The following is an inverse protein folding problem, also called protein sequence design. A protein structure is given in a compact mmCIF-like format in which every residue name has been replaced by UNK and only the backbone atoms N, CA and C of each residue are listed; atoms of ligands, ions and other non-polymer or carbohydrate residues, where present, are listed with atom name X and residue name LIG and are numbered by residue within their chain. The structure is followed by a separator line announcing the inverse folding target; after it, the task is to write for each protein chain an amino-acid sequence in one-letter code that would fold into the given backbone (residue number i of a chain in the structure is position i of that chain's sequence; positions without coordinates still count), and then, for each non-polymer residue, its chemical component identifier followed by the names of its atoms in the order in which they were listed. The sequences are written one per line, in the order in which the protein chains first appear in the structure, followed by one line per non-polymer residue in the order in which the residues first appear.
data_IF_904228592433
#
_entry.id   IF_904228592433
#
_cell.length_a   1.000
_cell.length_b   1.000
_cell.length_c   1.000
_cell.angle_alpha   90.00
_cell.angle_beta   90.00
_cell.angle_gamma   90.00
#
_symmetry.space_group_name_H-M   'P 1'
#
loop_
_entity.id
_entity.type
_entity.pdbx_description
1 polymer ?
#
# COMPACT_ATOMS: atom_id res chain seq x y z
N UNK A 1 7.80 5.97 30.16
CA UNK A 1 7.55 5.59 31.39
C UNK A 1 6.75 6.61 32.57
N UNK A 2 7.60 7.55 32.11
CA UNK A 2 7.69 9.03 33.20
C UNK A 2 6.08 9.47 32.95
N UNK A 3 5.26 9.60 31.54
CA UNK A 3 3.85 10.18 31.44
C UNK A 3 2.60 9.21 31.51
N UNK A 4 2.67 7.99 32.16
CA UNK A 4 1.85 6.50 31.85
C UNK A 4 0.84 6.66 30.89
N UNK A 5 1.48 6.90 29.63
CA UNK A 5 0.76 6.36 28.04
C UNK A 5 1.42 4.83 27.62
N UNK A 6 0.33 4.22 27.06
CA UNK A 6 0.59 3.01 26.34
C UNK A 6 1.03 3.26 24.50
N UNK A 7 2.39 2.51 25.10
CA UNK A 7 2.62 2.75 23.48
C UNK A 7 1.70 1.63 22.62
N UNK A 8 1.53 2.47 21.22
CA UNK A 8 1.01 1.71 20.29
C UNK A 8 2.30 1.97 19.18
N UNK A 9 2.48 0.54 18.77
CA UNK A 9 3.49 0.41 17.48
C UNK A 9 3.03 0.95 16.26
N UNK A 10 3.41 1.86 14.91
CA UNK A 10 2.90 1.97 14.01
C UNK A 10 2.54 1.44 12.42
N UNK A 11 2.90 0.08 13.09
CA UNK A 11 3.24 -0.52 11.92
C UNK A 11 2.65 -2.47 12.59
N UNK A 12 3.16 -2.47 13.89
CA UNK A 12 3.39 -4.14 14.55
C UNK A 12 2.13 -4.25 15.45
N UNK A 13 1.73 -5.45 15.82
CA UNK A 13 1.09 -5.88 16.69
C UNK A 13 -0.77 -5.69 16.63
N UNK A 14 -1.15 -6.35 17.46
CA UNK A 14 -2.74 -6.83 17.52
C UNK A 14 -3.74 -5.26 17.50
N UNK A 15 -3.26 -4.18 18.37
CA UNK A 15 -3.96 -2.90 18.51
C UNK A 15 -3.93 -2.48 16.84
N UNK A 16 -2.66 -2.20 16.37
CA UNK A 16 -2.35 -1.71 14.80
C UNK A 16 -3.43 -2.47 14.06
N UNK A 17 -3.03 -3.42 14.45
CA UNK A 17 -4.20 -4.19 12.81
C UNK A 17 -5.63 -4.11 13.14
N UNK A 18 -5.97 -4.40 14.59
CA UNK A 18 -7.43 -3.97 14.83
C UNK A 18 -8.03 -2.51 14.44
N UNK A 19 -7.14 -1.77 14.53
CA UNK A 19 -7.35 -0.30 14.18
C UNK A 19 -7.58 -0.08 13.12
N UNK A 20 -6.58 -0.65 12.02
CA UNK A 20 -6.44 -0.85 10.73
C UNK A 20 -7.35 -1.39 9.64
N UNK A 21 -8.06 -2.66 10.34
CA UNK A 21 -9.35 -3.42 10.04
C UNK A 21 -10.33 -2.70 9.73
N UNK A 22 -10.63 -1.48 10.69
CA UNK A 22 -11.50 -0.69 9.94
C UNK A 22 -12.14 -0.83 9.09
N UNK A 23 -11.11 0.16 8.10
CA UNK A 23 -10.97 0.29 6.87
C UNK A 23 -11.45 -0.74 6.08
N UNK A 24 -10.91 -1.84 6.07
CA UNK A 24 -11.21 -3.21 5.48
C UNK A 24 -12.84 -3.63 5.91
N UNK A 25 -13.37 -3.21 6.65
CA UNK A 25 -14.91 -3.94 7.34
C UNK A 25 -15.27 -2.57 6.71
N UNK A 26 -15.49 -1.28 6.40
CA UNK A 26 -16.31 -0.41 6.20
C UNK A 26 -16.36 -0.72 4.63
N UNK A 27 -15.03 -1.00 3.85
CA UNK A 27 -14.91 -0.89 2.34
C UNK A 27 -15.74 -2.39 1.91
N UNK A 28 -15.38 -3.68 2.75
CA UNK A 28 -16.55 -4.52 2.21
C UNK A 28 -17.79 -4.34 2.67
N UNK A 29 -18.63 -3.82 3.52
CA UNK A 29 -19.76 -3.42 4.26
C UNK A 29 -20.66 -2.21 2.93
N UNK A 30 -19.76 -1.35 2.74
CA UNK A 30 -19.89 -0.29 1.42
C UNK A 30 -20.48 -1.08 0.44
N UNK A 31 -19.24 -2.07 -0.31
CA UNK A 31 -19.26 -2.35 -1.28
C UNK A 31 -18.93 -3.84 -1.82
N UNK A 32 -20.07 -4.97 -1.49
CA UNK A 32 -20.29 -6.79 -1.27
C UNK A 32 -20.10 -7.03 -2.25
N UNK A 33 -19.16 -6.93 -3.30
CA UNK A 33 -19.29 -7.76 -4.54
C UNK A 33 -17.71 -7.11 -5.19
N UNK A 34 -16.64 -7.09 -4.50
CA UNK A 34 -15.28 -6.41 -4.78
C UNK A 34 -14.37 -7.54 -5.17
N UNK A 35 -13.84 -7.86 -6.34
CA UNK A 35 -13.16 -8.63 -7.01
C UNK A 35 -11.65 -8.93 -6.51
N UNK A 36 -11.26 -7.41 -5.65
CA UNK A 36 -10.08 -7.23 -5.32
C UNK A 36 -9.87 -6.33 -4.62
N UNK A 37 -9.30 -5.96 -3.43
CA UNK A 37 -8.71 -4.51 -2.85
C UNK A 37 -6.92 -4.54 -3.05
N UNK A 38 -7.06 -3.51 -3.36
CA UNK A 38 -4.83 -3.19 -3.42
C UNK A 38 -4.53 -2.23 -2.66
N UNK A 39 -3.59 -2.57 -1.73
CA UNK A 39 -3.29 -1.70 -0.59
C UNK A 39 -1.96 -1.65 -0.59
N UNK A 40 -1.10 -0.60 -0.29
CA UNK A 40 -0.10 -0.19 -0.30
C UNK A 40 0.67 -0.73 1.36
N UNK A 41 2.12 -1.40 1.31
CA UNK A 41 3.21 -2.35 1.97
C UNK A 41 4.11 -1.34 2.52
N UNK A 42 4.56 -1.06 3.90
CA UNK A 42 5.33 -0.80 4.28
C UNK A 42 5.67 -1.41 5.50
N UNK A 43 6.08 -1.11 6.37
CA UNK A 43 5.74 -2.34 7.75
C UNK A 43 4.62 -3.41 8.15
N UNK A 44 3.52 -3.38 6.95
CA UNK A 44 2.96 -4.13 6.96
C UNK A 44 1.43 -4.03 8.03
N UNK A 45 1.32 -2.41 8.93
CA UNK A 45 0.61 -2.41 9.85
C UNK A 45 -1.18 -2.07 9.54
N UNK A 46 -0.99 -1.58 8.37
CA UNK A 46 -2.46 -1.58 7.45
C UNK A 46 -2.67 -2.47 6.59
N UNK A 47 -1.68 -2.77 5.98
CA UNK A 47 -2.09 -4.45 5.05
C UNK A 47 -2.86 -5.37 6.32
N UNK A 48 -2.09 -5.66 6.92
CA UNK A 48 -2.51 -6.76 7.93
C UNK A 48 -3.80 -6.53 8.39
N UNK A 49 -4.16 -5.60 8.98
CA UNK A 49 -5.68 -5.11 8.88
C UNK A 49 -6.35 -4.89 7.61
N UNK A 50 -6.33 -4.36 7.00
CA UNK A 50 -7.69 -4.39 5.62
C UNK A 50 -7.21 -6.19 4.99
N UNK A 51 -6.34 -6.91 5.17
CA UNK A 51 -6.19 -8.16 4.60
C UNK A 51 -7.20 -9.16 5.42
N UNK A 52 -6.86 -9.35 6.38
CA UNK A 52 -7.54 -9.46 7.76
C UNK A 52 -8.92 -9.42 7.44
N UNK A 53 -9.56 -8.36 7.76
CA UNK A 53 -11.34 -7.72 7.73
C UNK A 53 -11.42 -8.63 6.17
N UNK A 54 -10.83 -8.19 4.56
CA UNK A 54 -11.48 -8.58 3.31
C UNK A 54 -11.56 -10.10 3.64
N UNK A 55 -10.14 -10.81 4.03
CA UNK A 55 -10.31 -12.47 4.00
C UNK A 55 -11.51 -12.65 4.99
N UNK A 56 -11.56 -12.43 5.79
CA UNK A 56 -12.77 -12.68 6.91
C UNK A 56 -14.36 -12.43 6.62
N UNK A 57 -14.81 -11.80 5.80
CA UNK A 57 -15.76 -11.14 5.19
C UNK A 57 -15.95 -12.22 3.54
N UNK A 58 -14.57 -11.97 2.73
CA UNK A 58 -15.00 -12.53 1.18
C UNK A 58 -13.73 -13.07 1.36
N UNK A 59 -13.15 -14.56 1.26
CA UNK A 59 -11.94 -14.96 1.57
C UNK A 59 -11.88 -14.98 -0.06
N UNK A 60 -12.66 -15.35 -1.64
CA UNK A 60 -12.20 -15.20 -2.43
C UNK A 60 -11.50 -13.60 -3.24
N UNK A 61 -12.17 -12.72 -2.24
CA UNK A 61 -11.89 -11.24 -2.67
C UNK A 61 -10.20 -10.99 -2.46
N UNK A 62 -9.44 -10.80 -3.71
CA UNK A 62 -8.45 -10.88 -4.05
C UNK A 62 -7.46 -9.89 -3.00
N UNK A 63 -6.04 -10.21 -2.79
CA UNK A 63 -5.64 -8.82 -1.50
C UNK A 63 -4.53 -8.58 -2.46
N UNK A 64 -4.12 -7.28 -2.93
CA UNK A 64 -2.35 -7.08 -3.67
C UNK A 64 -2.13 -6.42 -2.55
N UNK A 65 -0.78 -6.35 -2.55
CA UNK A 65 0.30 -5.21 -2.20
C UNK A 65 1.21 -4.62 -3.17
N UNK A 66 1.03 -3.73 -2.50
CA UNK A 66 2.40 -2.77 -3.47
C UNK A 66 3.53 -2.13 -2.47
N UNK A 67 4.75 -1.99 -2.84
CA UNK A 67 5.45 -1.48 -2.66
C UNK A 67 6.51 -1.03 -3.43
N UNK A 68 7.74 0.14 -2.92
CA UNK A 68 8.64 0.32 -3.73
C UNK A 68 9.53 -0.58 -4.27
N UNK A 69 10.43 -0.24 -5.38
CA UNK A 69 11.46 -1.09 -5.32
C UNK A 69 12.49 -1.31 -4.34
N UNK A 70 12.67 0.17 -3.96
CA UNK A 70 13.79 0.52 -3.24
C UNK A 70 13.62 0.34 -1.50
N UNK A 71 12.13 0.18 -1.30
CA UNK A 71 11.91 -0.55 -0.12
C UNK A 71 10.43 -1.99 0.02
N UNK A 72 11.14 -3.15 -0.48
CA UNK A 72 10.58 -4.19 -0.47
C UNK A 72 10.53 -5.29 0.71
N UNK A 73 10.50 -4.43 2.08
CA UNK A 73 11.31 -5.71 3.06
C UNK A 73 9.63 -6.47 3.37
N UNK A 74 8.78 -6.44 2.90
CA UNK A 74 7.70 -7.53 3.32
C UNK A 74 7.52 -8.39 2.07
N UNK A 75 7.75 -8.35 0.84
CA UNK A 75 8.43 -9.01 -0.14
C UNK A 75 9.71 -9.56 -0.05
N UNK A 76 10.32 -9.49 0.42
CA UNK A 76 11.71 -10.48 0.52
C UNK A 76 11.39 -10.89 1.76
N UNK A 77 10.51 -10.52 2.29
CA UNK A 77 10.46 -11.24 4.00
C UNK A 77 9.59 -12.49 3.76
N UNK A 78 8.37 -12.43 2.78
CA UNK A 78 7.91 -13.25 2.39
C UNK A 78 8.34 -14.43 1.51
N UNK A 79 8.99 -14.07 0.72
CA UNK A 79 9.77 -15.12 -0.14
C UNK A 79 11.01 -15.36 0.33
N UNK A 80 11.70 -15.17 1.26
CA UNK A 80 12.58 -15.54 2.64
C UNK A 80 11.67 -17.18 3.24
N UNK A 81 10.65 -16.25 4.19
CA UNK A 81 9.85 -17.25 5.04
C UNK A 81 9.90 -16.47 6.18
N UNK A 82 10.74 -15.31 6.60
CA UNK A 82 10.34 -15.21 7.85
C UNK A 82 10.97 -13.07 7.34
N UNK A 83 10.63 -12.67 8.46
CA UNK A 83 11.03 -11.27 8.63
C UNK A 83 12.28 -11.12 8.67
N UNK A 84 12.72 -10.09 7.51
CA UNK A 84 14.04 -9.48 7.30
C UNK A 84 14.34 -8.20 7.76
N UNK A 85 15.66 -7.49 7.59
CA UNK A 85 15.39 -6.29 7.55
C UNK A 85 16.29 -6.14 5.83
N UNK A 86 16.09 -5.00 5.23
CA UNK A 86 16.98 -4.28 4.43
C UNK A 86 18.42 -3.68 4.79
N UNK A 87 19.03 -3.66 3.64
CA UNK A 87 20.27 -2.77 4.34
C UNK A 87 20.79 -1.70 3.76
N UNK A 88 19.67 -1.54 3.23
CA UNK A 88 19.46 0.09 2.43
C UNK A 88 18.20 0.22 2.17
N UNK A 89 17.42 1.79 2.19
CA UNK A 89 16.33 2.12 1.44
C UNK A 89 16.13 3.41 0.66
N UNK A 90 16.04 3.34 -0.46
CA UNK A 90 15.91 4.39 -1.94
C UNK A 90 14.66 4.42 -2.16
N UNK A 91 13.53 5.29 -1.99
CA UNK A 91 12.04 5.50 -2.28
C UNK A 91 12.16 6.76 -1.84
N UNK A 92 11.12 7.39 -2.73
CA UNK A 92 10.43 8.47 -2.18
C UNK A 92 9.31 8.57 -1.51
N UNK A 93 8.25 7.27 -1.15
CA UNK A 93 7.55 6.64 -0.17
C UNK A 93 7.68 6.59 0.82
N UNK A 94 8.00 8.14 1.43
CA UNK A 94 8.63 7.77 3.25
C UNK A 94 7.91 7.11 4.14
N UNK A 95 6.58 7.28 3.79
CA UNK A 95 5.31 6.21 5.03
C UNK A 95 5.93 4.63 4.25
N UNK A 96 5.97 4.10 3.01
CA UNK A 96 6.48 3.02 3.04
C UNK A 96 7.80 2.26 3.15
N UNK A 97 8.54 3.36 3.80
CA UNK A 97 10.45 2.93 3.77
C UNK A 97 10.42 2.64 5.42
N UNK A 98 9.43 1.70 6.09
CA UNK A 98 10.61 0.93 7.17
C UNK A 98 11.21 0.03 6.74
N UNK A 99 12.50 -0.38 7.32
CA UNK A 99 13.61 -1.16 6.58
C UNK A 99 13.67 -2.59 7.04
N UNK A 100 12.22 -2.81 8.01
CA UNK A 100 12.06 -4.68 8.12
C UNK A 100 10.33 -4.47 8.28
N UNK A 101 10.28 -5.90 7.87
CA UNK A 101 9.16 -6.67 8.19
C UNK A 101 8.99 -6.80 9.87
N UNK A 102 8.10 -7.16 10.95
CA UNK A 102 7.93 -7.40 12.42
C UNK A 102 7.25 -8.59 11.81
N UNK A 103 7.40 -9.42 13.22
CA UNK A 103 6.78 -11.04 12.70
C UNK A 103 5.24 -10.91 12.98
N UNK A 104 4.20 -9.76 13.58
CA UNK A 104 2.89 -10.26 13.80
C UNK A 104 2.18 -9.55 12.40
N UNK A 105 2.62 -8.67 11.82
CA UNK A 105 2.44 -8.39 10.53
C UNK A 105 2.81 -9.07 9.60
N UNK A 106 3.84 -9.67 9.16
CA UNK A 106 4.61 -10.85 8.42
C UNK A 106 3.27 -11.64 8.47
N UNK A 107 3.38 -12.50 9.78
CA UNK A 107 2.17 -13.42 9.33
C UNK A 107 0.95 -13.33 8.78
N UNK A 108 0.66 -12.06 9.58
CA UNK A 108 -1.16 -12.03 8.63
C UNK A 108 -0.81 -11.21 7.14
N UNK A 109 0.41 -10.98 6.84
CA UNK A 109 0.43 -10.56 5.39
C UNK A 109 0.66 -11.61 4.53
N UNK A 110 1.64 -12.48 4.83
CA UNK A 110 1.97 -14.03 4.48
C UNK A 110 0.79 -14.45 4.18
N UNK A 111 0.13 -14.85 5.05
CA UNK A 111 -1.57 -15.17 5.26
C UNK A 111 -2.52 -15.07 3.96
N UNK A 112 -2.76 -13.56 3.98
CA UNK A 112 -3.79 -12.96 3.23
C UNK A 112 -3.05 -12.43 2.13
N UNK A 113 -2.33 -12.06 1.90
CA UNK A 113 -1.92 -11.64 0.50
C UNK A 113 -1.79 -12.30 -0.68
N UNK A 114 -2.87 -12.02 -1.68
CA UNK A 114 -2.47 -12.97 -2.69
C UNK A 114 -1.28 -12.84 -3.49
N UNK A 115 -0.76 -11.49 -4.12
CA UNK A 115 0.45 -11.21 -4.32
C UNK A 115 0.87 -9.73 -4.11
N UNK A 116 2.55 -9.50 -3.80
CA UNK A 116 2.69 -8.47 -3.82
C UNK A 116 3.64 -7.80 -5.16
N UNK A 117 3.15 -6.52 -5.86
CA UNK A 117 4.15 -5.95 -6.65
C UNK A 117 4.61 -4.75 -6.34
N UNK A 118 5.94 -4.82 -7.18
CA UNK A 118 6.91 -3.89 -6.92
C UNK A 118 6.79 -2.46 -8.07
N UNK A 119 6.78 -1.39 -7.58
CA UNK A 119 6.84 -0.17 -8.17
C UNK A 119 8.02 1.09 -8.03
N UNK A 120 8.59 1.11 -9.07
CA UNK A 120 9.58 2.55 -8.85
C UNK A 120 9.15 3.48 -8.52
N UNK A 121 9.71 4.84 -8.35
CA UNK A 121 9.75 6.02 -8.02
C UNK A 121 8.61 6.99 -8.60
N UNK A 122 9.53 6.77 -10.24
CA UNK A 122 8.60 7.11 -11.33
C UNK A 122 7.14 6.98 -11.28
N UNK A 123 7.07 5.27 -11.14
CA UNK A 123 5.77 5.15 -11.56
C UNK A 123 4.54 5.54 -10.20
N UNK A 124 5.36 5.79 -9.07
CA UNK A 124 4.76 5.97 -7.84
C UNK A 124 4.61 7.82 -7.99
N UNK A 125 5.26 8.32 -8.23
CA UNK A 125 4.70 9.73 -8.79
C UNK A 125 3.46 9.74 -10.22
N UNK A 126 3.46 8.64 -10.78
CA UNK A 126 2.77 8.76 -12.39
C UNK A 126 1.24 8.37 -11.29
N UNK A 127 1.13 7.47 -10.62
CA UNK A 127 -0.15 6.67 -9.87
C UNK A 127 -0.82 8.42 -9.21
N UNK A 128 0.68 9.12 -8.66
CA UNK A 128 0.24 10.51 -7.77
C UNK A 128 -0.31 11.68 -8.87
N UNK A 129 -0.36 11.60 -9.72
CA UNK A 129 -0.75 12.34 -11.00
C UNK A 129 -1.78 12.10 -11.45
N UNK A 130 -1.87 10.95 -11.47
CA UNK A 130 -3.44 10.31 -12.50
C UNK A 130 -4.63 10.23 -11.46
N UNK A 131 -4.35 10.16 -9.69
CA UNK A 131 -5.55 10.60 -8.98
C UNK A 131 -5.31 12.28 -8.67
N UNK A 132 -4.48 13.28 -8.61
CA UNK A 132 -4.38 14.37 -9.06
C UNK A 132 -5.74 14.85 -10.12
N UNK A 133 -5.32 14.14 -11.20
CA UNK A 133 -6.59 14.74 -12.37
C UNK A 133 -7.84 13.75 -12.82
N UNK A 134 -7.68 12.60 -12.34
CA UNK A 134 -8.89 11.77 -12.38
C UNK A 134 -9.90 11.85 -11.26
N UNK A 135 -8.91 11.46 -10.59
CA UNK A 135 -9.60 11.44 -8.81
C UNK A 135 -10.07 12.59 -7.91
N UNK A 136 -9.17 13.70 -8.51
CA UNK A 136 -9.34 15.34 -8.23
C UNK A 136 -8.40 15.45 -6.46
N UNK A 137 -7.62 14.40 -5.96
CA UNK A 137 -7.38 13.78 -4.87
C UNK A 137 -5.69 13.89 -4.89
N UNK A 138 -5.70 15.13 -3.46
CA UNK A 138 -3.57 15.29 -3.21
C UNK A 138 -3.32 14.49 -2.36
N UNK A 139 -2.83 13.32 -3.05
CA UNK A 139 -1.84 12.05 -2.03
C UNK A 139 -0.25 12.03 -1.60
N UNK A 140 -0.49 11.53 -0.67
CA UNK A 140 1.05 11.13 -0.74
C UNK A 140 1.72 10.51 -1.85
N UNK A 141 2.80 10.14 -1.66
CA UNK A 141 3.28 9.02 -2.67
C UNK A 141 3.10 7.24 -2.21
N UNK A 142 2.46 7.13 -0.84
CA UNK A 142 2.29 6.03 -0.77
C UNK A 142 0.96 5.49 -1.06
N UNK A 143 -0.16 6.53 -1.30
CA UNK A 143 -1.18 6.40 -2.17
C UNK A 143 -1.38 6.47 -3.69
N UNK A 144 -0.42 6.89 -4.09
CA UNK A 144 0.24 7.04 -5.30
C UNK A 144 0.94 5.57 -5.64
N UNK A 145 1.44 4.87 -4.75
CA UNK A 145 1.90 3.88 -5.26
C UNK A 145 0.82 2.83 -5.53
N UNK A 146 -0.25 2.78 -4.84
CA UNK A 146 -1.52 1.81 -5.04
C UNK A 146 -1.82 1.51 -6.55
N UNK A 147 -2.33 3.52 -6.97
CA UNK A 147 -2.53 3.59 -8.64
C UNK A 147 -1.71 3.00 -9.54
N UNK A 148 -0.09 3.11 -9.37
CA UNK A 148 0.94 2.65 -9.85
C UNK A 148 1.16 1.01 -10.13
N UNK A 149 0.62 0.73 -8.77
CA UNK A 149 0.36 -1.05 -8.81
C UNK A 149 -0.45 -1.33 -9.99
N UNK A 150 -1.59 -0.86 -9.80
CA UNK A 150 -2.93 -1.03 -10.52
C UNK A 150 -2.70 -0.77 -12.33
N UNK A 151 -1.74 0.32 -12.01
CA UNK A 151 -1.75 0.33 -13.50
C UNK A 151 -0.68 0.25 -14.24
N UNK A 152 0.75 -0.36 -13.43
CA UNK A 152 1.77 -0.93 -14.37
C UNK A 152 1.88 -2.38 -13.86
N UNK A 153 1.33 -2.76 -13.38
CA UNK A 153 1.67 -4.09 -12.67
C UNK A 153 0.30 -5.16 -12.85
N UNK A 154 -0.94 -4.53 -12.78
CA UNK A 154 -2.13 -5.51 -12.28
C UNK A 154 -3.07 -5.41 -13.28
N UNK A 155 -2.89 -4.46 -14.39
CA UNK A 155 -3.61 -3.87 -15.44
C UNK A 155 -4.39 -5.34 -16.10
N UNK A 156 -3.49 -6.33 -16.56
CA UNK A 156 -4.36 -7.09 -16.83
C UNK A 156 -5.05 -8.27 -16.18
N UNK A 157 -4.50 -8.62 -14.84
CA UNK A 157 -5.32 -9.50 -14.08
C UNK A 157 -6.78 -8.61 -13.69
N UNK A 158 -6.75 -7.05 -13.13
CA UNK A 158 -7.71 -6.37 -12.86
C UNK A 158 -8.81 -5.66 -13.37
N UNK A 159 -8.44 -6.14 -15.06
CA UNK A 159 -9.20 -5.92 -16.46
C UNK A 159 -10.82 -6.18 -16.00
N UNK A 160 -12.01 -5.42 -16.22
CA UNK A 160 -13.38 -5.60 -15.88
C UNK A 160 -13.66 -5.90 -14.89
N UNK A 161 -12.89 -5.78 -13.35
CA UNK A 161 -12.76 -6.07 -11.86
C UNK A 161 -13.46 -4.76 -11.42
N UNK A 162 -13.72 -5.51 -10.72
CA UNK A 162 -14.72 -4.44 -8.87
C UNK A 162 -13.54 -4.09 -8.26
N UNK A 163 -12.76 -3.35 -8.04
CA UNK A 163 -11.41 -3.23 -7.18
C UNK A 163 -11.88 -2.26 -6.39
N UNK A 164 -11.43 -2.23 -5.05
CA UNK A 164 -11.01 -1.50 -4.01
C UNK A 164 -9.41 -1.01 -3.79
N UNK A 165 -9.61 0.49 -4.16
CA UNK A 165 -7.86 1.01 -3.76
C UNK A 165 -8.08 1.82 -2.78
N UNK A 166 -6.90 1.58 -1.93
CA UNK A 166 -6.95 2.37 -0.29
C UNK A 166 -6.15 3.44 -0.56
N UNK A 167 -6.82 4.77 -0.72
CA UNK A 167 -6.06 6.32 -0.77
C UNK A 167 -5.83 6.29 1.09
N UNK A 168 -4.25 5.94 1.27
CA UNK A 168 -3.95 5.95 2.78
C UNK A 168 -3.38 7.07 3.26
N UNK A 169 -3.51 8.13 2.59
CA UNK A 169 -3.23 9.69 3.07
C UNK A 169 -2.47 10.56 2.19
N UNK A 170 -2.74 11.90 2.64
CA UNK A 170 -2.10 13.00 1.81
C UNK A 170 -0.82 13.51 2.76
N UNK A 171 -0.23 13.10 3.58
CA UNK A 171 0.75 13.85 4.62
C UNK A 171 1.85 14.62 3.46
N UNK A 172 1.91 15.30 2.88
CA UNK A 172 2.94 15.67 1.49
C UNK A 172 2.79 17.39 1.39
N UNK A 173 3.74 18.12 1.55
CA UNK A 173 3.69 19.51 1.74
C UNK A 173 3.24 19.73 0.12
N UNK A 174 2.88 21.58 -0.16
CA UNK A 174 2.98 21.45 -1.95
C UNK A 174 4.32 21.91 -2.75
N UNK A 175 4.88 21.58 -1.96
CA UNK A 175 6.42 22.09 -3.12
C UNK A 175 6.43 20.80 -3.41
N UNK A 176 6.93 19.57 -2.54
CA UNK A 176 7.20 18.72 -2.78
C UNK A 176 6.48 17.82 -3.28
N UNK A 177 4.76 17.86 -3.31
CA UNK A 177 4.02 17.61 -4.40
C UNK A 177 3.96 18.12 -5.74
N UNK A 178 3.82 19.07 -5.86
CA UNK A 178 3.64 19.40 -7.18
C UNK A 178 5.14 19.31 -7.95
N UNK A 179 7.05 19.28 -7.35
CA UNK A 179 8.05 18.25 -7.71
C UNK A 179 7.49 17.24 -8.08
N UNK A 180 6.96 16.04 -7.71
CA UNK A 180 6.40 14.63 -7.70
C UNK A 180 5.63 14.66 -8.84
N UNK A 181 4.39 15.31 -8.73
CA UNK A 181 3.39 15.54 -10.02
C UNK A 181 3.94 15.37 -11.22
N UNK A 182 5.07 16.81 -11.31
CA UNK A 182 6.02 16.95 -12.48
C UNK A 182 6.57 15.98 -13.12
N UNK A 183 7.04 15.23 -12.08
CA UNK A 183 7.74 13.85 -12.62
C UNK A 183 6.94 13.14 -13.19
N UNK A 184 6.26 12.97 -12.40
CA UNK A 184 4.72 11.71 -12.72
C UNK A 184 4.08 12.00 -14.37
N UNK A 185 3.99 13.59 -14.52
CA UNK A 185 3.48 13.64 -16.23
C UNK A 185 4.22 13.48 -16.98
N UNK A 186 5.28 13.88 -16.37
CA UNK A 186 6.79 13.38 -17.64
C UNK A 186 6.81 12.01 -18.10
N UNK A 187 6.54 11.15 -16.89
CA UNK A 187 6.57 9.62 -16.62
C UNK A 187 5.69 9.07 -17.55
N UNK A 188 4.55 9.74 -17.94
CA UNK A 188 3.29 9.45 -18.26
C UNK A 188 3.39 9.42 -19.76
N UNK A 189 4.05 10.30 -20.37
CA UNK A 189 4.20 11.08 -21.83
C UNK A 189 4.56 9.34 -22.32
N UNK A 190 5.45 8.98 -21.88
CA UNK A 190 6.18 7.65 -22.24
C UNK A 190 4.99 6.33 -22.25
N UNK A 191 4.13 6.43 -21.82
CA UNK A 191 2.91 5.73 -22.30
C UNK A 191 1.50 6.35 -22.85
N UNK A 192 1.07 5.14 -23.65
CA UNK A 192 -0.23 5.56 -24.16
C UNK A 192 -0.81 5.15 -23.35
N UNK A 193 -1.49 5.77 -22.15
CA UNK A 193 -2.21 5.39 -21.29
C UNK A 193 -3.68 5.69 -21.33
#
# INVERSE_FOLDING_TARGET
KEEDRTFIHPFEGINTTLGASGVGLELMDDIKDLDAVVVSVGGGGLMSGVSAAVKAINPECKVYGVEPVGADSMSQSITFGEPITLSSIDTIADSLSPPMALPFGFQLCKRNIDKIVLVSDDEICSGMTILMEEGKLAVEPAAGAVMAGIIFRLREQLMGKKIGLIVCGSNIDAKTYNELNKRGSKHLENFNL
#
